data_IF_949051154166
#
_entry.id   IF_949051154166
#
_cell.length_a   1.000
_cell.length_b   1.000
_cell.length_c   1.000
_cell.angle_alpha   90.00
_cell.angle_beta   90.00
_cell.angle_gamma   90.00
#
_symmetry.space_group_name_H-M   'P 1'
#
loop_
_entity.id
_entity.type
_entity.pdbx_description
1 polymer ?
#
# COMPACT_ATOMS: atom_id res chain seq x y z
N UNK A 1 -9.41 15.76 6.86
CA UNK A 1 -10.72 16.31 6.70
C UNK A 1 -11.33 15.02 6.48
N UNK A 2 -11.33 13.59 6.99
CA UNK A 2 -11.70 12.39 6.91
C UNK A 2 -13.12 12.15 6.68
N UNK A 3 -13.58 11.44 4.73
CA UNK A 3 -14.72 10.88 5.17
C UNK A 3 -15.15 9.36 6.07
N UNK A 4 -16.31 9.86 6.56
CA UNK A 4 -16.75 8.91 7.24
C UNK A 4 -16.80 7.09 6.86
N UNK A 5 -15.38 6.61 6.76
CA UNK A 5 -15.57 5.00 6.86
C UNK A 5 -15.01 4.37 7.68
N UNK A 6 -16.19 3.71 8.10
CA UNK A 6 -16.49 2.83 9.26
C UNK A 6 -15.43 1.68 9.41
N UNK A 7 -14.62 1.81 8.25
CA UNK A 7 -13.38 0.58 8.20
C UNK A 7 -12.82 0.93 6.55
N UNK A 8 -11.19 0.73 7.49
CA UNK A 8 -10.16 1.34 6.30
C UNK A 8 -8.99 0.55 6.40
N UNK A 9 -8.68 -0.28 4.88
CA UNK A 9 -8.07 -1.27 4.59
C UNK A 9 -7.37 -0.73 3.64
N UNK A 10 -5.70 -0.82 3.55
CA UNK A 10 -4.43 -0.43 3.41
C UNK A 10 -4.01 -1.84 2.67
N UNK A 11 -4.10 -2.06 1.34
CA UNK A 11 -3.39 -2.96 0.50
C UNK A 11 -1.92 -2.37 0.11
N UNK A 12 -0.52 -2.55 1.34
CA UNK A 12 0.64 -2.60 0.87
C UNK A 12 1.30 -3.31 -0.07
N UNK A 13 2.21 -3.06 -0.78
CA UNK A 13 3.26 -3.74 -1.00
C UNK A 13 4.62 -3.17 -1.23
N UNK A 14 5.72 -3.58 -1.31
CA UNK A 14 7.08 -3.07 -0.82
C UNK A 14 7.23 -2.48 -2.05
N UNK A 15 8.09 -1.50 -2.33
CA UNK A 15 8.69 -0.88 -3.44
C UNK A 15 9.71 -1.71 -4.67
N UNK A 16 10.35 -3.15 -3.90
CA UNK A 16 11.19 -3.61 -4.65
C UNK A 16 10.23 -4.72 -5.64
N UNK A 17 8.67 -5.16 -4.56
CA UNK A 17 7.79 -6.01 -5.11
C UNK A 17 7.25 -4.96 -6.18
N UNK A 18 6.80 -4.05 -6.27
CA UNK A 18 6.03 -3.50 -6.60
C UNK A 18 7.20 -3.10 -8.63
N UNK A 19 8.13 -2.70 -8.19
CA UNK A 19 8.86 -2.44 -9.21
C UNK A 19 8.79 -3.90 -10.06
N UNK A 20 9.03 -4.94 -9.33
CA UNK A 20 9.33 -5.81 -10.41
C UNK A 20 8.05 -6.49 -10.81
N UNK A 21 6.82 -6.24 -10.59
CA UNK A 21 5.34 -5.81 -10.75
C UNK A 21 4.99 -4.94 -11.66
N UNK A 22 5.11 -3.99 -11.87
CA UNK A 22 5.00 -3.22 -12.78
C UNK A 22 5.63 -2.80 -13.73
N UNK A 23 4.94 -3.10 -15.71
CA UNK A 23 5.52 -2.90 -16.56
C UNK A 23 6.13 -2.02 -16.90
N UNK A 24 7.32 -1.89 -17.40
CA UNK A 24 8.18 -1.19 -17.91
C UNK A 24 7.58 0.39 -18.56
N UNK A 25 6.88 0.26 -19.28
CA UNK A 25 6.10 1.30 -19.45
C UNK A 25 5.11 2.24 -18.67
N UNK A 26 5.04 1.50 -17.78
CA UNK A 26 4.37 2.53 -16.38
C UNK A 26 4.81 2.62 -15.67
N UNK A 27 6.74 2.52 -15.31
CA UNK A 27 7.38 2.41 -14.07
C UNK A 27 7.61 3.90 -13.93
N UNK A 28 7.44 5.21 -14.40
CA UNK A 28 6.98 6.44 -14.40
C UNK A 28 6.42 6.56 -13.26
N UNK A 29 5.51 5.76 -13.31
CA UNK A 29 3.96 5.81 -11.72
C UNK A 29 4.61 5.37 -10.34
N UNK A 30 5.93 4.94 -10.28
CA UNK A 30 6.80 4.37 -9.07
C UNK A 30 7.17 5.34 -7.75
N UNK A 31 7.73 6.56 -8.72
CA UNK A 31 8.27 7.84 -7.94
C UNK A 31 6.73 8.48 -7.13
N UNK A 32 5.62 8.26 -7.76
CA UNK A 32 4.43 8.61 -7.45
C UNK A 32 3.98 7.88 -6.20
N UNK A 33 3.92 6.89 -6.27
CA UNK A 33 3.75 5.28 -4.70
C UNK A 33 4.60 5.45 -4.17
N UNK A 34 5.58 6.04 -4.29
CA UNK A 34 6.78 6.40 -2.92
C UNK A 34 6.45 7.33 -1.97
N UNK A 35 5.92 8.68 -3.31
CA UNK A 35 5.63 9.42 -2.57
C UNK A 35 4.13 9.42 -1.73
N UNK A 36 3.66 9.08 -2.04
CA UNK A 36 2.26 8.22 -1.62
C UNK A 36 2.05 7.80 0.13
N UNK A 37 3.20 6.67 -0.19
CA UNK A 37 3.70 6.15 0.94
C UNK A 37 4.76 7.42 2.33
N UNK A 38 4.78 8.42 1.69
CA UNK A 38 6.49 8.66 2.36
C UNK A 38 5.29 10.04 3.24
N UNK A 39 4.24 10.71 2.05
CA UNK A 39 3.66 11.85 2.46
C UNK A 39 2.71 11.46 3.02
N UNK A 40 1.61 10.36 3.25
CA UNK A 40 0.38 10.06 3.67
C UNK A 40 0.60 9.04 4.62
N UNK A 41 1.17 8.17 4.66
CA UNK A 41 1.78 6.92 5.78
C UNK A 41 0.13 5.77 5.59
N UNK A 42 -0.43 5.53 4.86
CA UNK A 42 -1.53 4.78 4.75
C UNK A 42 -1.15 3.73 5.55
N UNK A 43 -0.05 3.24 5.89
CA UNK A 43 -0.38 2.27 7.34
C UNK A 43 -0.42 2.05 8.60
N UNK A 44 0.13 3.91 8.68
CA UNK A 44 0.01 4.37 9.67
C UNK A 44 -1.62 5.18 10.18
N UNK A 45 -2.52 5.23 9.53
CA UNK A 45 -3.62 5.50 9.26
C UNK A 45 -4.96 4.79 9.09
N UNK A 46 -4.21 3.77 8.63
CA UNK A 46 -5.70 2.55 8.39
C UNK A 46 -5.86 1.40 9.45
N UNK A 47 -6.79 1.37 9.41
CA UNK A 47 -7.55 0.50 10.80
C UNK A 47 -6.72 -1.56 10.30
N UNK A 48 -6.90 -1.89 8.81
CA UNK A 48 -6.07 -3.03 8.68
C UNK A 48 -4.90 -2.84 7.37
N UNK A 49 -4.52 -3.50 7.81
CA UNK A 49 -3.42 -3.31 6.57
C UNK A 49 -2.93 -4.55 5.89
N UNK A 50 -2.48 -4.80 4.94
CA UNK A 50 -2.23 -6.20 4.57
C UNK A 50 -1.24 -6.29 3.19
N UNK A 51 0.31 -6.75 3.88
CA UNK A 51 1.42 -6.96 3.30
C UNK A 51 0.82 -7.85 1.95
N UNK A 52 1.44 -7.40 0.96
CA UNK A 52 1.10 -8.26 -0.05
C UNK A 52 2.44 -8.12 -1.36
N UNK A 53 3.40 -8.42 -0.56
CA UNK A 53 4.99 -8.57 -1.33
C UNK A 53 4.44 -9.96 -2.65
N UNK A 54 3.88 -10.53 -2.23
CA UNK A 54 3.59 -12.05 -3.00
C UNK A 54 2.05 -12.43 -2.76
N UNK A 55 1.48 -12.23 -3.87
CA UNK A 55 0.08 -12.47 -3.91
C UNK A 55 -0.60 -13.75 -3.20
N UNK A 56 0.44 -14.79 -3.45
CA UNK A 56 0.62 -15.84 -2.72
C UNK A 56 0.08 -16.11 -1.34
N UNK A 57 0.87 -15.13 -0.55
CA UNK A 57 1.62 -15.05 0.47
C UNK A 57 0.86 -13.83 1.48
N UNK A 58 0.30 -13.14 1.66
CA UNK A 58 -0.88 -12.16 2.20
C UNK A 58 -0.17 -12.23 4.01
N UNK A 59 0.26 -10.90 4.70
CA UNK A 59 0.55 -10.92 5.93
C UNK A 59 -0.87 -9.96 6.42
N UNK A 60 -1.39 -10.16 6.91
CA UNK A 60 -2.58 -9.33 8.17
C UNK A 60 -1.95 -8.58 9.23
N UNK A 61 -1.76 -7.38 9.25
CA UNK A 61 -1.96 -6.40 10.67
C UNK A 61 -2.92 -5.65 10.90
N UNK A 62 -3.50 -5.76 11.66
CA UNK A 62 -4.89 -5.10 12.29
C UNK A 62 -5.41 -4.31 13.76
N UNK A 63 -5.45 -3.41 13.87
CA UNK A 63 -5.36 -2.31 15.03
C UNK A 63 -6.50 -2.37 15.81
N UNK A 64 -7.53 -3.34 15.43
CA UNK A 64 -9.18 -3.45 15.18
C UNK A 64 -8.87 -4.25 17.21
#
# INVERSE_FOLDING_TARGET
RDLPFDLTVHVSVGAAALARRTPQDEHWTLPAFGRYVDEVDPAGIADVVIRTDDQQHPALLSRL
#
